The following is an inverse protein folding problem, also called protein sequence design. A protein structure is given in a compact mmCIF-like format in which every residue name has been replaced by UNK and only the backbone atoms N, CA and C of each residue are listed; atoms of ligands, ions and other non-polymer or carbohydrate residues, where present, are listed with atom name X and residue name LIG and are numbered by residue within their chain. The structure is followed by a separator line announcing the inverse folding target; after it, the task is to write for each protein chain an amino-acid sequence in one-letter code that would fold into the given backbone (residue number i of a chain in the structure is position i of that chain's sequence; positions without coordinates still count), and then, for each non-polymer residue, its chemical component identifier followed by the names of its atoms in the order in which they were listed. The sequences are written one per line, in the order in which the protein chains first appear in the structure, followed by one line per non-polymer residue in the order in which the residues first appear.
data_IF_343949663828
#
_entry.id   IF_343949663828
#
_cell.length_a   1.000
_cell.length_b   1.000
_cell.length_c   1.000
_cell.angle_alpha   90.00
_cell.angle_beta   90.00
_cell.angle_gamma   90.00
#
_symmetry.space_group_name_H-M   'P 1'
#
loop_
_entity.id
_entity.type
_entity.pdbx_description
1 polymer ?
#
# COMPACT_ATOMS: atom_id res chain seq x y z
N UNK A 1 -11.90 23.07 5.08
CA UNK A 1 -10.82 23.61 5.31
C UNK A 1 -11.42 23.61 7.43
N UNK A 2 -13.12 23.23 7.71
CA UNK A 2 -13.18 23.09 9.11
C UNK A 2 -11.88 22.02 9.72
N UNK A 3 -12.38 21.21 9.14
CA UNK A 3 -11.58 19.77 9.51
C UNK A 3 -9.81 19.75 9.73
N UNK A 4 -9.37 20.46 8.81
CA UNK A 4 -7.71 20.69 8.75
C UNK A 4 -7.46 21.57 9.66
N UNK A 5 -8.23 22.57 9.99
CA UNK A 5 -7.77 24.23 10.65
C UNK A 5 -8.24 23.82 12.02
N UNK A 6 -7.95 23.48 13.47
CA UNK A 6 -8.90 23.23 14.67
C UNK A 6 -10.47 23.31 14.28
N UNK A 7 -11.08 23.30 13.22
CA UNK A 7 -13.06 23.99 13.20
C UNK A 7 -12.92 24.78 13.93
N UNK A 8 -11.70 25.83 12.83
CA UNK A 8 -11.66 27.59 12.97
C UNK A 8 -13.04 27.88 11.92
N UNK A 9 -14.01 29.01 11.98
CA UNK A 9 -14.46 29.39 11.49
C UNK A 9 -14.37 30.33 10.32
N UNK A 10 -13.43 30.89 10.52
CA UNK A 10 -12.38 31.82 9.32
C UNK A 10 -10.94 31.42 8.45
N UNK A 11 -11.34 31.29 7.38
CA UNK A 11 -10.12 30.80 6.43
C UNK A 11 -9.02 32.06 6.65
N UNK A 12 -7.58 31.74 6.32
CA UNK A 12 -6.35 32.41 6.68
C UNK A 12 -6.99 34.10 5.61
N UNK A 13 -7.37 33.65 4.27
CA UNK A 13 -7.99 35.06 3.36
C UNK A 13 -9.31 35.53 3.98
N UNK A 14 -9.77 35.45 4.57
CA UNK A 14 -11.11 36.12 5.66
C UNK A 14 -9.93 36.79 7.10
N UNK A 15 -9.23 36.23 7.05
CA UNK A 15 -8.42 36.63 8.44
C UNK A 15 -7.43 38.06 7.99
N UNK A 16 -7.05 38.27 6.68
CA UNK A 16 -6.45 39.42 6.38
C UNK A 16 -7.25 41.00 5.66
N UNK A 17 -8.54 40.81 6.02
CA UNK A 17 -9.14 42.15 6.02
C UNK A 17 -9.05 42.95 7.55
N UNK A 18 -8.73 43.94 6.96
CA UNK A 18 -8.13 44.98 7.87
C UNK A 18 -9.77 44.69 9.63
N UNK A 19 -9.30 44.62 10.68
CA UNK A 19 -9.87 44.72 11.50
C UNK A 19 -10.96 43.18 12.09
N UNK A 20 -10.55 41.68 11.10
CA UNK A 20 -11.04 40.80 10.86
C UNK A 20 -10.27 39.81 11.86
N UNK A 21 -10.16 40.09 13.02
CA UNK A 21 -9.17 39.35 14.04
C UNK A 21 -9.90 37.85 14.78
N UNK A 22 -11.33 38.08 15.29
CA UNK A 22 -12.10 37.78 15.69
C UNK A 22 -12.78 36.03 15.05
N UNK A 23 -12.26 35.23 15.62
CA UNK A 23 -12.65 33.57 14.72
C UNK A 23 -13.51 32.76 15.79
N UNK A 24 -14.04 32.19 16.14
CA UNK A 24 -14.52 30.88 16.15
C UNK A 24 -13.65 29.85 15.96
N UNK A 25 -14.12 28.61 17.09
CA UNK A 25 -13.83 27.37 17.19
C UNK A 25 -15.14 26.12 17.49
N UNK A 26 -15.51 26.31 16.11
CA UNK A 26 -17.17 25.37 15.89
C UNK A 26 -16.90 24.00 16.15
N UNK A 27 -15.97 23.48 16.36
CA UNK A 27 -15.30 21.75 16.87
C UNK A 27 -14.20 21.83 17.22
N UNK A 28 -13.99 20.71 18.31
CA UNK A 28 -12.54 20.38 18.40
C UNK A 28 -11.97 19.49 17.17
N UNK A 29 -11.46 20.21 16.01
CA UNK A 29 -11.19 18.97 14.84
C UNK A 29 -9.44 19.10 15.17
N UNK A 30 -8.78 18.92 14.06
CA UNK A 30 -7.31 18.36 13.80
C UNK A 30 -6.71 19.63 12.60
N UNK A 31 -5.66 19.60 13.11
CA UNK A 31 -4.42 20.44 12.66
C UNK A 31 -3.77 19.78 12.05
N UNK A 32 -4.11 19.36 10.44
CA UNK A 32 -3.93 18.74 9.15
C UNK A 32 -3.74 19.51 7.73
N UNK A 33 -3.31 21.26 7.89
CA UNK A 33 -3.23 21.57 6.80
C UNK A 33 -1.86 21.26 5.98
N UNK A 34 -1.78 21.24 4.92
CA UNK A 34 -0.77 20.82 3.63
C UNK A 34 0.17 22.17 3.72
N UNK A 35 1.23 22.05 3.65
CA UNK A 35 2.51 23.61 3.74
C UNK A 35 2.40 23.66 1.91
N UNK A 36 2.95 25.06 2.08
CA UNK A 36 3.14 25.19 0.73
C UNK A 36 4.31 23.80 -0.54
N UNK A 37 5.15 24.42 0.69
CA UNK A 37 6.30 23.21 0.08
C UNK A 37 5.82 21.77 -0.01
N UNK A 38 5.25 21.06 0.79
CA UNK A 38 4.86 19.75 0.39
C UNK A 38 3.40 20.20 -0.63
N UNK A 39 3.15 21.04 -1.13
CA UNK A 39 1.76 20.98 -2.13
C UNK A 39 2.29 21.25 -3.31
N UNK A 40 3.76 21.81 -3.67
CA UNK A 40 4.39 22.26 -4.55
C UNK A 40 5.05 21.00 -4.89
N UNK A 41 5.33 20.00 -4.16
CA UNK A 41 5.74 18.48 -4.29
C UNK A 41 4.74 18.02 -5.19
N UNK A 42 3.59 18.14 -4.46
CA UNK A 42 2.38 17.11 -4.54
C UNK A 42 1.64 17.67 -5.89
N UNK A 43 1.92 18.90 -6.05
CA UNK A 43 1.20 19.02 -7.80
C UNK A 43 2.42 18.51 -8.77
N UNK A 44 3.35 18.45 -8.40
CA UNK A 44 4.37 18.35 -9.65
C UNK A 44 4.53 16.31 -9.39
N UNK A 45 4.02 15.66 -8.74
CA UNK A 45 3.80 14.26 -8.68
C UNK A 45 2.10 13.58 -9.23
N UNK A 46 1.37 14.64 -8.87
CA UNK A 46 0.29 14.70 -9.69
C UNK A 46 0.36 14.59 -11.04
N UNK A 47 1.01 15.79 -11.80
CA UNK A 47 1.30 16.08 -13.42
C UNK A 47 2.11 14.65 -14.01
N UNK A 48 2.92 13.83 -12.99
CA UNK A 48 3.70 12.30 -13.16
C UNK A 48 2.70 11.26 -13.34
N UNK A 49 1.40 11.66 -12.72
CA UNK A 49 0.64 10.15 -11.83
C UNK A 49 0.05 9.67 -13.36
N UNK A 50 -0.32 10.17 -14.75
CA UNK A 50 -0.72 9.43 -15.42
C UNK A 50 0.25 7.97 -15.96
N UNK A 51 1.88 8.78 -16.26
CA UNK A 51 3.36 7.72 -16.82
C UNK A 51 3.39 6.76 -15.63
N UNK A 52 3.56 7.76 -14.45
CA UNK A 52 4.00 6.39 -13.26
C UNK A 52 2.33 5.29 -13.04
N UNK A 53 1.50 5.50 -13.22
CA UNK A 53 0.89 4.33 -13.31
C UNK A 53 0.24 3.61 -14.67
N UNK A 54 0.36 4.54 -15.60
CA UNK A 54 0.81 3.24 -16.59
C UNK A 54 2.03 2.39 -16.44
N UNK A 55 3.37 2.57 -15.73
CA UNK A 55 4.38 1.95 -15.82
C UNK A 55 3.85 0.66 -14.54
N UNK A 56 2.93 1.18 -13.82
CA UNK A 56 2.68 0.11 -12.62
C UNK A 56 1.87 -1.01 -13.26
N UNK A 57 0.72 -0.16 -14.05
CA UNK A 57 0.31 -1.13 -14.81
C UNK A 57 0.78 -2.75 -16.09
N UNK A 58 1.78 -2.22 -16.57
CA UNK A 58 3.46 -2.92 -17.22
C UNK A 58 3.56 -4.12 -16.52
N UNK A 59 4.48 -3.27 -15.41
CA UNK A 59 5.12 -4.50 -14.59
C UNK A 59 3.83 -5.74 -13.65
N UNK A 60 2.68 -4.85 -13.61
CA UNK A 60 1.34 -6.11 -13.72
C UNK A 60 1.34 -7.50 -14.22
N UNK A 61 1.56 -6.18 -15.67
CA UNK A 61 0.66 -7.69 -16.63
C UNK A 61 2.14 -8.24 -16.72
N UNK A 62 3.17 -8.07 -16.49
CA UNK A 62 4.51 -8.88 -16.28
C UNK A 62 4.79 -9.74 -15.63
N UNK A 63 4.39 -9.18 -14.31
CA UNK A 63 4.13 -10.23 -13.12
C UNK A 63 2.46 -11.66 -13.66
N UNK A 64 1.77 -11.05 -14.15
CA UNK A 64 0.70 -11.73 -14.22
C UNK A 64 1.02 -12.95 -15.48
N UNK A 65 1.50 -12.52 -16.27
CA UNK A 65 2.28 -13.35 -17.40
C UNK A 65 3.59 -14.00 -16.69
N UNK A 66 4.55 -14.13 -16.44
CA UNK A 66 6.25 -14.31 -15.95
C UNK A 66 5.74 -15.46 -14.69
N UNK A 67 5.06 -14.96 -13.75
CA UNK A 67 4.94 -15.98 -12.47
C UNK A 67 4.74 -17.41 -12.35
N UNK A 68 5.17 -18.28 -11.95
CA UNK A 68 4.96 -19.74 -11.95
C UNK A 68 2.87 -20.02 -11.81
N UNK A 69 2.42 -20.56 -12.58
CA UNK A 69 0.55 -20.93 -12.56
C UNK A 69 0.29 -21.18 -11.28
N UNK A 70 1.03 -22.11 -10.54
CA UNK A 70 0.34 -22.59 -8.97
C UNK A 70 0.55 -21.02 -7.95
N UNK A 71 1.51 -19.98 -8.57
CA UNK A 71 0.46 -18.69 -7.96
C UNK A 71 -0.39 -17.50 -8.17
N UNK A 72 -0.86 -17.69 -7.03
CA UNK A 72 -2.49 -16.57 -6.70
C UNK A 72 -2.00 -15.47 -7.29
N UNK A 73 -2.39 -14.97 -8.39
CA UNK A 73 -2.19 -13.45 -8.75
C UNK A 73 -3.23 -12.33 -8.11
N UNK A 74 -3.19 -11.15 -7.62
CA UNK A 74 -4.14 -10.32 -7.11
C UNK A 74 -4.74 -9.77 -8.67
N UNK A 75 -5.91 -9.84 -8.31
CA UNK A 75 -6.75 -9.20 -9.45
C UNK A 75 -6.30 -7.54 -9.25
N UNK A 76 -5.98 -7.10 -10.64
CA UNK A 76 -5.54 -5.81 -10.69
C UNK A 76 -6.25 -5.14 -12.24
N UNK A 77 -6.45 -5.97 -13.02
CA UNK A 77 -6.94 -5.41 -13.90
C UNK A 77 -8.09 -6.01 -14.15
N UNK A 78 -8.97 -5.07 -14.42
CA UNK A 78 -10.48 -6.05 -14.30
C UNK A 78 -11.63 -4.52 -15.13
N UNK A 79 -12.83 -5.10 -16.25
CA UNK A 79 -13.01 -4.17 -16.40
C UNK A 79 -14.10 -3.35 -15.95
N UNK A 80 -14.77 -3.62 -15.01
CA UNK A 80 -15.52 -3.48 -13.74
C UNK A 80 -14.81 -2.46 -12.67
N UNK A 81 -13.19 -2.34 -12.72
CA UNK A 81 -12.67 -1.63 -11.91
C UNK A 81 -11.53 -1.55 -11.68
N UNK A 82 -11.30 0.36 -11.27
CA UNK A 82 -9.67 0.35 -11.65
C UNK A 82 -8.77 0.47 -10.27
N UNK A 83 -7.56 0.05 -10.62
CA UNK A 83 -6.47 -0.34 -9.36
C UNK A 83 -5.10 0.92 -9.43
N UNK A 84 -4.53 1.45 -8.37
CA UNK A 84 -3.57 2.07 -8.86
C UNK A 84 -2.07 1.22 -8.62
N UNK A 85 -2.70 0.17 -8.55
CA UNK A 85 -1.58 -1.15 -8.23
C UNK A 85 -0.62 -0.69 -7.56
N UNK A 86 -0.89 -0.89 -6.44
CA UNK A 86 0.04 -0.09 -4.99
C UNK A 86 0.64 -1.06 -4.84
N UNK A 87 0.00 -2.39 -4.92
CA UNK A 87 1.21 -3.33 -4.02
C UNK A 87 0.73 -4.64 -4.80
N UNK A 88 2.08 -5.63 -5.47
CA UNK A 88 1.56 -7.02 -5.96
C UNK A 88 1.73 -7.86 -4.89
N UNK A 89 0.29 -8.25 -4.31
CA UNK A 89 0.07 -9.08 -2.99
C UNK A 89 -0.26 -10.99 -3.60
N UNK A 90 1.18 -11.03 -3.85
CA UNK A 90 0.84 -12.61 -4.47
C UNK A 90 0.73 -13.78 -3.30
N UNK A 91 -0.03 -15.01 -3.63
CA UNK A 91 -0.60 -16.19 -2.65
C UNK A 91 0.28 -17.37 -3.12
N UNK A 92 0.65 -17.70 -2.01
CA UNK A 92 1.18 -19.15 -2.14
C UNK A 92 0.39 -20.76 -2.10
N UNK A 93 -0.33 -20.89 -2.32
CA UNK A 93 -1.37 -22.12 -1.91
C UNK A 93 -0.81 -23.35 -1.56
N UNK A 94 -1.03 -24.07 -0.57
CA UNK A 94 -1.01 -24.86 0.66
C UNK A 94 0.77 -24.03 1.02
N UNK A 95 1.04 -23.12 0.90
CA UNK A 95 2.46 -22.63 1.97
C UNK A 95 1.63 -21.92 3.46
N UNK A 96 2.09 -22.43 4.51
CA UNK A 96 2.08 -21.91 6.10
C UNK A 96 2.64 -21.09 6.11
N UNK A 97 2.48 -20.60 7.11
CA UNK A 97 3.30 -18.85 7.72
C UNK A 97 4.72 -18.73 7.86
N UNK A 98 5.13 -20.35 8.23
CA UNK A 98 6.46 -20.21 8.16
C UNK A 98 6.70 -20.67 6.93
N UNK A 99 6.67 -21.89 6.21
CA UNK A 99 7.30 -22.02 4.87
C UNK A 99 6.94 -21.03 3.78
N UNK A 100 6.04 -20.03 3.98
CA UNK A 100 6.09 -18.64 3.10
C UNK A 100 7.29 -18.17 3.86
N UNK A 101 7.50 -17.40 4.93
CA UNK A 101 9.03 -16.92 5.78
C UNK A 101 10.05 -17.20 5.23
N UNK A 102 10.17 -18.47 5.07
CA UNK A 102 11.45 -19.14 4.53
C UNK A 102 11.70 -18.74 3.17
N UNK A 103 10.60 -18.62 2.48
CA UNK A 103 10.69 -18.28 0.98
C UNK A 103 11.04 -16.81 0.93
N UNK A 104 10.54 -15.69 2.00
CA UNK A 104 11.20 -14.32 1.96
C UNK A 104 12.23 -14.58 2.09
N UNK A 105 12.86 -15.16 3.45
CA UNK A 105 14.39 -15.35 3.65
C UNK A 105 15.11 -15.38 2.09
N UNK A 106 14.70 -16.58 1.69
CA UNK A 106 15.44 -17.33 0.67
C UNK A 106 15.59 -16.20 -0.76
N UNK A 107 14.62 -15.54 -0.98
CA UNK A 107 14.18 -14.08 -1.68
C UNK A 107 14.99 -13.05 -1.28
N UNK A 108 14.96 -12.31 -0.26
CA UNK A 108 16.41 -11.44 0.79
C UNK A 108 17.76 -12.35 0.48
N UNK A 109 18.40 -13.43 0.94
CA UNK A 109 19.25 -13.58 0.24
C UNK A 109 19.65 -13.59 -0.86
N UNK A 110 18.89 -12.86 -1.94
CA UNK A 110 19.19 -13.23 -3.91
C UNK A 110 19.15 -11.76 -3.97
N UNK A 111 18.62 -11.06 -2.84
CA UNK A 111 18.75 -9.41 -2.90
C UNK A 111 17.64 -9.01 -3.29
N UNK A 112 15.98 -9.79 -3.53
CA UNK A 112 15.15 -9.51 -3.28
C UNK A 112 14.11 -9.17 -2.44
N UNK A 113 13.87 -7.95 -1.87
CA UNK A 113 13.12 -7.69 -0.62
C UNK A 113 11.42 -7.78 -0.68
N UNK A 114 11.24 -9.01 -0.32
CA UNK A 114 9.49 -9.38 -0.05
C UNK A 114 8.99 -8.22 1.09
N UNK A 115 7.79 -8.92 1.29
CA UNK A 115 7.61 -8.35 2.68
C UNK A 115 5.77 -8.82 2.11
N UNK A 116 5.47 -8.49 3.60
CA UNK A 116 3.54 -9.35 3.97
C UNK A 116 2.81 -7.97 4.14
N UNK A 117 1.86 -7.79 3.90
CA UNK A 117 0.56 -6.76 3.78
C UNK A 117 -0.61 -6.69 3.79
N UNK A 118 -1.05 -7.12 4.88
CA UNK A 118 -0.15 -7.17 6.65
C UNK A 118 -0.87 -8.10 7.67
N UNK A 119 0.37 -7.86 8.56
CA UNK A 119 -0.03 -9.06 9.66
C UNK A 119 -1.34 -8.79 10.10
N UNK A 120 -2.68 -9.48 10.26
CA UNK A 120 -3.98 -9.61 10.82
C UNK A 120 -3.95 -8.80 11.82
N UNK A 121 -4.60 -7.70 12.18
CA UNK A 121 -4.71 -6.66 13.44
C UNK A 121 -5.32 -7.72 14.91
N UNK A 122 -6.01 -8.64 14.36
CA UNK A 122 -5.89 -9.28 16.15
C UNK A 122 -4.94 -10.24 16.05
N UNK A 123 -3.58 -10.58 15.50
CA UNK A 123 -2.24 -10.70 15.72
C UNK A 123 -1.51 -10.07 16.43
N UNK A 124 -1.56 -8.66 16.71
CA UNK A 124 -1.02 -7.65 16.72
C UNK A 124 -1.23 -7.82 18.48
N UNK A 125 -0.38 -7.16 19.29
CA UNK A 125 -0.49 -7.61 21.03
C UNK A 125 -1.05 -6.33 21.38
N UNK A 126 -1.40 -4.83 20.34
CA UNK A 126 -2.52 -4.05 21.34
C UNK A 126 -3.81 -4.45 20.61
N UNK A 127 -4.09 -5.12 20.00
CA UNK A 127 -5.69 -5.58 19.32
C UNK A 127 -5.84 -6.73 20.29
N UNK A 128 -5.19 -7.57 20.34
CA UNK A 128 -5.19 -8.95 21.67
C UNK A 128 -5.61 -8.65 22.66
N UNK A 129 -4.81 -7.51 23.02
CA UNK A 129 -4.90 -6.77 24.59
C UNK A 129 -6.70 -6.17 24.59
N UNK A 130 -7.45 -6.00 23.32
CA UNK A 130 -8.41 -5.48 23.63
C UNK A 130 -9.51 -6.57 23.29
N UNK A 131 -9.32 -7.53 23.57
CA UNK A 131 -10.05 -9.38 23.22
C UNK A 131 -9.82 -9.63 21.86
N UNK A 132 -9.45 -8.59 20.68
CA UNK A 132 -9.53 -9.30 19.45
C UNK A 132 -9.02 -10.61 19.24
N UNK A 133 -9.76 -11.77 18.94
CA UNK A 133 -8.81 -13.40 18.34
C UNK A 133 -8.70 -13.46 16.78
N UNK A 134 -8.14 -14.54 16.87
CA UNK A 134 -7.59 -14.54 15.04
C UNK A 134 -8.85 -15.30 14.72
N UNK A 135 -9.56 -16.28 15.21
CA UNK A 135 -10.11 -17.09 15.41
C UNK A 135 -11.55 -16.61 14.94
N UNK A 136 -11.71 -15.53 14.87
CA UNK A 136 -13.03 -15.09 14.80
C UNK A 136 -13.45 -14.47 13.49
N UNK A 137 -11.56 -14.22 12.71
CA UNK A 137 -11.63 -13.70 11.20
C UNK A 137 -10.38 -15.01 10.50
N UNK A 138 -11.32 -16.16 10.22
CA UNK A 138 -10.39 -16.89 9.80
C UNK A 138 -9.56 -16.67 8.23
N UNK A 139 -10.70 -15.92 7.28
CA UNK A 139 -10.79 -15.73 5.97
C UNK A 139 -9.61 -14.24 5.81
N UNK A 140 -9.30 -13.63 6.83
CA UNK A 140 -7.93 -12.77 6.98
C UNK A 140 -6.92 -13.42 7.49
N UNK A 141 -7.12 -14.38 8.77
CA UNK A 141 -5.35 -15.62 8.74
C UNK A 141 -5.47 -16.53 7.19
N UNK A 142 -6.39 -17.02 6.68
CA UNK A 142 -6.05 -17.67 5.36
C UNK A 142 -5.60 -17.18 3.73
N UNK A 143 -6.06 -15.61 3.95
CA UNK A 143 -5.38 -14.55 3.42
C UNK A 143 -3.59 -14.42 4.18
N UNK A 144 -3.37 -13.96 5.17
CA UNK A 144 -2.10 -13.48 5.45
C UNK A 144 -1.02 -14.83 5.68
N UNK A 145 -1.41 -16.33 5.63
CA UNK A 145 -0.63 -17.23 6.37
C UNK A 145 0.16 -16.93 4.42
N UNK A 146 0.23 -17.47 3.76
CA UNK A 146 0.18 -17.85 2.53
C UNK A 146 1.06 -16.67 1.67
N UNK A 147 0.49 -15.50 2.02
CA UNK A 147 0.42 -13.77 1.04
C UNK A 147 2.30 -13.76 1.33
N UNK A 148 2.46 -13.34 -0.17
CA UNK A 148 3.56 -12.58 0.04
C UNK A 148 3.46 -10.80 -1.05
N UNK A 149 4.03 -10.02 -0.88
CA UNK A 149 4.13 -9.32 -1.57
C UNK A 149 5.40 -8.86 -2.38
N UNK A 150 5.19 -9.08 -3.97
CA UNK A 150 6.49 -8.39 -4.42
C UNK A 150 7.11 -7.19 -4.75
N UNK A 151 8.20 -6.69 -4.64
CA UNK A 151 8.57 -5.50 -5.50
C UNK A 151 7.92 -4.75 -6.62
N UNK A 152 6.84 -3.50 -5.93
CA UNK A 152 6.55 -2.74 -7.37
C UNK A 152 6.19 -1.53 -6.90
N UNK A 153 7.95 -1.19 -7.81
CA UNK A 153 7.99 0.53 -7.77
C UNK A 153 8.60 1.21 -9.40
N UNK A 154 7.97 2.35 -9.42
CA UNK A 154 7.87 2.31 -11.21
C UNK A 154 9.90 2.90 -11.62
N UNK A 155 10.73 2.32 -10.89
CA UNK A 155 12.11 2.06 -10.58
C UNK A 155 12.21 0.75 -11.29
N UNK A 156 11.78 -0.25 -11.34
CA UNK A 156 12.18 -1.16 -11.70
C UNK A 156 12.38 -1.51 -12.99
N UNK A 157 13.27 -2.20 -13.33
CA UNK A 157 13.10 -2.56 -14.93
C UNK A 157 12.10 -3.43 -15.39
N UNK A 158 12.56 -4.03 -16.37
CA UNK A 158 11.73 -5.07 -17.20
C UNK A 158 12.70 -6.56 -16.88
N UNK A 159 13.57 -6.07 -16.57
CA UNK A 159 15.11 -7.47 -16.91
C UNK A 159 14.34 -7.36 -14.57
N UNK A 160 14.41 -6.68 -13.95
CA UNK A 160 14.48 -6.72 -12.60
C UNK A 160 13.54 -7.47 -12.25
N UNK A 161 11.93 -6.94 -13.12
CA UNK A 161 11.01 -7.89 -12.48
C UNK A 161 10.83 -9.59 -13.49
N UNK A 162 12.18 -9.95 -14.64
CA UNK A 162 12.31 -11.10 -14.66
C UNK A 162 12.95 -11.68 -13.76
N UNK A 163 13.85 -11.29 -12.98
CA UNK A 163 14.67 -11.57 -12.03
C UNK A 163 14.00 -12.02 -10.67
N UNK A 164 13.27 -11.21 -10.37
CA UNK A 164 11.96 -11.26 -9.17
C UNK A 164 10.83 -12.77 -9.68
N UNK A 165 10.48 -12.91 -10.61
CA UNK A 165 10.09 -13.95 -10.99
C UNK A 165 10.47 -15.26 -10.95
N UNK A 166 11.68 -15.55 -11.53
CA UNK A 166 12.93 -16.18 -11.50
C UNK A 166 13.66 -16.75 -10.18
N UNK A 167 13.80 -15.58 -9.26
CA UNK A 167 14.10 -15.85 -8.13
C UNK A 167 13.17 -16.68 -7.38
N UNK A 168 11.71 -15.98 -7.46
CA UNK A 168 10.64 -16.97 -6.67
C UNK A 168 10.24 -18.33 -7.22
N UNK A 169 10.36 -18.39 -8.10
CA UNK A 169 10.14 -20.02 -9.22
C UNK A 169 11.33 -20.89 -8.38
N UNK A 170 12.41 -20.08 -8.29
CA UNK A 170 13.22 -21.15 -7.35
C UNK A 170 13.25 -21.49 -5.92
N UNK A 171 12.44 -20.43 -5.26
CA UNK A 171 12.25 -20.46 -3.45
C UNK A 171 10.94 -21.40 -3.34
N UNK A 172 10.43 -21.25 -5.00
CA UNK A 172 8.69 -22.59 -4.23
C UNK A 172 8.83 -23.77 -4.52
#
# INVERSE_FOLDING_TARGET
MLLSLHGQSKDALAKTRLGAWEYDVVAPLYKCNMTDIMAAIGLVQLRRYPELLARRYDMVRQYDAKLPGEVLRPTHLRSDMTSDCHLYLARLPGKTHESRSEIITRMAERGVACNVHYKPLPLLTAYKNLGFRMEDYPNAYAQFENEITLPLHTLLSDEDIDYVCACLKECL
#
